data_IF_743645570896
#
_entry.id   IF_743645570896
#
_cell.length_a   1.000
_cell.length_b   1.000
_cell.length_c   1.000
_cell.angle_alpha   90.00
_cell.angle_beta   90.00
_cell.angle_gamma   90.00
#
_symmetry.space_group_name_H-M   'P 1'
#
loop_
_entity.id
_entity.type
_entity.pdbx_description
1 polymer ?
#
# COMPACT_ATOMS: atom_id res chain seq x y z
N UNK A 1 13.41 10.07 14.75
CA UNK A 1 14.64 9.72 14.23
C UNK A 1 16.25 10.82 14.66
N UNK A 2 17.14 10.06 13.98
CA UNK A 2 18.41 10.99 14.52
C UNK A 2 19.52 10.55 13.89
N UNK A 3 19.58 11.83 13.02
CA UNK A 3 20.73 11.23 12.12
C UNK A 3 22.27 12.19 12.91
N UNK A 4 23.28 11.74 12.61
CA UNK A 4 24.54 12.62 12.99
C UNK A 4 25.24 13.31 11.60
N UNK A 5 25.83 14.22 12.37
CA UNK A 5 26.49 15.31 11.42
C UNK A 5 27.58 14.25 10.23
N UNK A 6 27.54 14.70 9.05
CA UNK A 6 28.71 13.45 8.42
C UNK A 6 27.85 12.41 7.44
N UNK A 7 26.33 12.16 8.14
CA UNK A 7 26.17 10.47 8.13
C UNK A 7 25.22 10.91 6.87
N UNK A 8 24.95 9.99 5.92
CA UNK A 8 23.69 10.03 4.97
C UNK A 8 22.09 9.28 5.45
N UNK A 9 21.54 9.53 4.82
CA UNK A 9 20.14 8.72 4.93
C UNK A 9 19.61 8.40 3.50
N UNK A 10 19.07 7.34 3.27
CA UNK A 10 18.29 7.16 1.71
C UNK A 10 16.92 6.40 2.10
N UNK A 11 16.10 7.17 1.25
CA UNK A 11 14.39 6.67 1.18
C UNK A 11 14.83 6.83 -0.21
N UNK A 12 13.71 5.22 -0.39
CA UNK A 12 13.71 4.21 -1.68
C UNK A 12 12.45 3.70 -1.43
N UNK A 13 12.33 3.53 -3.08
CA UNK A 13 10.93 2.84 -3.50
C UNK A 13 11.26 2.02 -4.54
N UNK A 14 10.46 1.34 -4.64
CA UNK A 14 11.04 -0.20 -5.84
C UNK A 14 9.63 0.17 -6.59
N UNK A 15 7.97 0.88 -5.72
CA UNK A 15 6.95 1.10 -6.71
C UNK A 15 6.50 2.45 -6.94
N UNK A 16 6.40 3.03 -7.94
CA UNK A 16 6.15 4.45 -8.30
C UNK A 16 7.48 5.59 -8.01
N UNK A 17 7.01 6.59 -7.52
CA UNK A 17 7.75 7.68 -6.97
C UNK A 17 7.83 8.59 -6.13
N UNK A 18 8.55 8.76 -5.33
CA UNK A 18 8.51 9.61 -3.98
C UNK A 18 8.43 11.39 -4.28
N UNK A 19 7.25 11.54 -3.99
CA UNK A 19 7.06 13.07 -4.48
C UNK A 19 7.35 14.14 -3.59
N UNK A 20 7.65 13.59 -2.11
CA UNK A 20 7.27 14.67 -0.90
C UNK A 20 8.12 13.81 0.00
N UNK A 21 9.11 14.77 0.48
CA UNK A 21 9.68 13.87 2.42
C UNK A 21 9.40 14.76 2.82
N UNK A 22 8.72 14.59 3.92
CA UNK A 22 8.64 15.83 5.06
C UNK A 22 9.54 15.91 6.38
N UNK A 23 10.06 16.43 7.39
CA UNK A 23 10.86 16.06 8.48
C UNK A 23 10.32 16.91 9.32
N UNK A 24 9.59 16.28 10.55
CA UNK A 24 9.16 17.59 11.60
C UNK A 24 10.23 16.89 12.77
N UNK A 25 11.11 18.44 12.98
CA UNK A 25 12.34 18.39 13.65
C UNK A 25 11.71 18.98 15.09
N UNK A 26 12.90 18.59 16.12
CA UNK A 26 12.67 18.91 17.33
C UNK A 26 13.30 20.51 17.55
N UNK A 27 13.66 21.06 16.67
CA UNK A 27 14.05 21.74 16.96
C UNK A 27 14.24 23.39 15.69
N UNK A 28 13.86 24.37 15.42
CA UNK A 28 13.76 25.18 14.58
C UNK A 28 14.83 25.61 13.33
N UNK A 29 14.73 25.82 12.37
CA UNK A 29 15.64 25.79 11.40
C UNK A 29 16.53 27.37 11.63
N UNK A 30 16.56 28.07 12.57
CA UNK A 30 17.57 28.98 13.50
C UNK A 30 18.49 28.14 14.40
N UNK A 31 18.45 26.96 14.49
CA UNK A 31 18.96 26.36 15.39
C UNK A 31 20.06 25.72 15.23
N UNK A 32 21.76 25.67 15.33
CA UNK A 32 23.02 24.88 15.17
C UNK A 32 22.80 23.79 14.92
N UNK A 33 21.56 22.86 16.11
CA UNK A 33 21.60 21.62 15.51
C UNK A 33 20.33 20.86 16.17
N UNK A 34 19.55 19.88 15.32
CA UNK A 34 18.21 19.54 15.37
C UNK A 34 17.36 19.90 15.04
N UNK A 35 17.14 21.06 14.08
CA UNK A 35 16.68 21.20 13.10
C UNK A 35 16.39 21.30 11.28
N UNK A 36 15.72 21.63 10.59
CA UNK A 36 15.32 20.96 9.55
C UNK A 36 16.47 21.57 8.16
N UNK A 37 17.19 22.62 8.92
CA UNK A 37 18.49 23.23 8.45
C UNK A 37 19.68 22.31 8.52
N UNK A 38 19.91 21.25 9.14
CA UNK A 38 21.03 20.26 9.40
C UNK A 38 20.98 19.54 8.22
N UNK A 39 20.24 19.24 7.51
CA UNK A 39 20.17 18.47 6.54
C UNK A 39 20.20 19.06 4.90
N UNK A 40 20.39 18.14 3.66
CA UNK A 40 20.38 18.94 2.46
C UNK A 40 20.47 17.37 1.55
N UNK A 41 19.46 17.63 0.43
CA UNK A 41 19.20 16.47 -0.46
C UNK A 41 20.39 16.78 -1.56
N UNK A 42 20.47 15.67 -1.87
CA UNK A 42 21.18 15.49 -3.56
C UNK A 42 20.94 15.79 -5.00
N UNK A 43 19.34 15.50 -5.20
CA UNK A 43 18.72 15.64 -6.18
C UNK A 43 17.08 16.61 -5.36
N UNK A 44 16.59 16.89 -6.03
CA UNK A 44 15.09 17.36 -5.80
C UNK A 44 14.95 19.07 -5.06
N UNK A 45 14.00 19.09 -4.45
CA UNK A 45 14.44 20.99 -3.94
C UNK A 45 13.89 20.45 -2.38
N UNK A 46 14.33 20.98 -1.80
CA UNK A 46 14.51 21.05 -0.07
C UNK A 46 14.51 22.56 0.14
N UNK A 47 13.42 22.23 0.89
CA UNK A 47 12.91 23.98 1.85
C UNK A 47 12.63 23.49 3.10
N UNK A 48 12.98 24.64 3.81
CA UNK A 48 12.47 24.95 5.56
C UNK A 48 12.00 25.78 6.21
N UNK A 49 11.03 25.66 6.96
CA UNK A 49 10.00 26.94 7.77
C UNK A 49 10.02 26.27 8.96
N UNK A 50 10.32 27.10 9.90
CA UNK A 50 10.38 26.44 11.69
C UNK A 50 11.02 25.39 11.82
N UNK A 51 10.32 24.35 11.97
CA UNK A 51 10.74 23.70 12.70
C UNK A 51 10.08 22.28 12.00
N UNK A 52 9.86 22.35 10.48
CA UNK A 52 9.62 21.53 9.46
C UNK A 52 10.92 21.50 8.12
N UNK A 53 11.29 20.64 7.28
CA UNK A 53 11.91 20.16 5.79
C UNK A 53 11.48 19.66 5.39
N UNK A 54 10.75 20.05 4.18
CA UNK A 54 10.40 19.86 2.94
C UNK A 54 11.23 19.40 1.77
N UNK A 55 10.98 18.12 1.27
CA UNK A 55 11.70 17.70 0.21
C UNK A 55 10.64 17.38 -0.70
N UNK A 56 10.56 18.21 -2.41
CA UNK A 56 10.02 17.72 -3.29
C UNK A 56 10.78 17.60 -4.63
N UNK A 57 9.91 16.65 -5.14
CA UNK A 57 10.30 16.32 -6.31
C UNK A 57 10.19 15.13 -7.21
N UNK A 58 10.54 14.27 -8.00
CA UNK A 58 10.10 13.04 -8.55
C UNK A 58 11.26 12.12 -8.84
N UNK A 59 11.31 10.93 -7.68
CA UNK A 59 12.58 9.90 -7.66
C UNK A 59 11.98 8.85 -7.35
N UNK A 60 12.86 7.85 -7.50
CA UNK A 60 12.74 6.83 -6.81
C UNK A 60 13.98 6.37 -5.30
N UNK A 61 14.74 7.48 -6.02
CA UNK A 61 15.93 6.96 -4.52
C UNK A 61 16.10 8.98 -4.15
N UNK A 62 15.92 9.20 -3.06
CA UNK A 62 16.79 10.62 -2.75
C UNK A 62 17.58 10.57 -1.42
N UNK A 63 18.33 11.04 -1.16
CA UNK A 63 19.38 11.04 -0.47
C UNK A 63 19.63 12.18 0.28
N UNK A 64 19.90 11.97 1.66
CA UNK A 64 19.95 13.37 2.36
C UNK A 64 21.57 12.89 2.94
N UNK A 65 22.54 14.47 3.30
CA UNK A 65 23.63 14.39 4.04
C UNK A 65 23.34 15.62 5.13
N UNK A 66 23.66 14.96 6.29
CA UNK A 66 23.42 15.70 7.66
C UNK A 66 25.20 16.51 7.84
N UNK A 67 24.29 17.70 7.42
CA UNK A 67 25.76 19.34 7.69
C UNK A 67 25.52 18.91 9.43
N UNK A 68 24.92 19.05 10.07
CA UNK A 68 25.02 18.94 11.46
C UNK A 68 24.39 18.00 12.34
N UNK A 69 23.93 17.69 13.54
CA UNK A 69 23.12 16.59 13.78
C UNK A 69 21.70 16.90 13.98
N UNK A 70 20.87 16.25 12.64
CA UNK A 70 19.32 16.04 12.91
C UNK A 70 18.51 15.45 14.03
N UNK A 71 17.36 15.64 14.54
CA UNK A 71 16.73 15.03 14.99
C UNK A 71 14.88 15.17 14.59
N UNK A 72 14.15 14.29 14.36
CA UNK A 72 12.69 14.64 13.52
C UNK A 72 12.01 13.81 14.67
N UNK A 73 10.95 14.02 15.01
CA UNK A 73 9.78 13.37 15.81
C UNK A 73 9.02 12.53 14.42
N UNK A 74 8.37 12.89 13.41
CA UNK A 74 8.23 11.92 12.48
C UNK A 74 9.34 12.43 11.06
N UNK A 75 9.10 11.40 10.55
CA UNK A 75 9.06 11.43 8.81
C UNK A 75 8.29 11.42 8.17
N UNK A 76 7.74 11.69 6.72
CA UNK A 76 6.25 11.04 6.05
C UNK A 76 6.68 11.56 4.67
N UNK A 77 6.89 10.36 4.12
CA UNK A 77 7.14 10.03 2.63
C UNK A 77 5.54 10.23 2.08
N UNK A 78 5.59 11.23 0.87
CA UNK A 78 3.94 10.57 -0.64
C UNK A 78 5.04 9.91 -1.41
N UNK A 79 4.40 9.23 -1.75
CA UNK A 79 4.62 8.32 -3.24
C UNK A 79 3.73 8.59 -3.47
N UNK A 80 3.54 8.92 -5.08
CA UNK A 80 3.17 8.77 -5.84
C UNK A 80 3.37 6.90 -6.79
N UNK A 81 1.85 6.46 -6.78
CA UNK A 81 1.94 5.04 -7.94
C UNK A 81 2.24 5.16 -8.92
N UNK A 82 2.94 4.88 -9.71
CA UNK A 82 3.09 5.05 -11.26
C UNK A 82 2.30 4.35 -12.10
N UNK A 83 2.22 4.90 -13.48
CA UNK A 83 0.99 4.67 -13.59
C UNK A 83 0.90 2.59 -14.08
N UNK A 84 1.96 2.09 -14.09
CA UNK A 84 2.46 0.75 -14.14
C UNK A 84 1.95 0.15 -12.96
N UNK A 85 1.72 0.50 -11.84
CA UNK A 85 1.34 -0.03 -10.42
C UNK A 85 -0.13 -0.27 -10.61
N UNK A 86 -0.66 -1.15 -10.39
CA UNK A 86 -2.11 -2.04 -9.90
C UNK A 86 -2.20 -2.44 -8.48
N UNK A 87 -2.82 -1.69 -7.27
CA UNK A 87 -3.11 -2.42 -6.37
C UNK A 87 -4.12 -3.11 -6.00
N UNK A 88 -3.29 -4.08 -5.10
CA UNK A 88 -4.40 -5.86 -4.88
C UNK A 88 -5.54 -5.29 -4.61
N UNK A 89 -6.42 -6.11 -5.31
CA UNK A 89 -8.09 -6.09 -4.84
C UNK A 89 -7.94 -6.17 -3.63
N UNK A 90 -9.14 -5.49 -2.64
CA UNK A 90 -9.51 -5.80 -1.48
C UNK A 90 -10.89 -6.91 -1.38
N UNK A 91 -11.06 -7.92 -0.89
CA UNK A 91 -12.10 -8.71 -0.61
C UNK A 91 -12.98 -9.36 0.54
N UNK A 92 -14.01 -8.78 0.37
CA UNK A 92 -15.06 -8.07 1.49
C UNK A 92 -16.01 -9.65 1.86
N UNK A 93 -16.38 -9.34 2.63
CA UNK A 93 -17.70 -10.77 3.43
C UNK A 93 -17.84 -11.37 4.34
N UNK A 94 -18.47 -11.52 5.06
CA UNK A 94 -18.47 -12.37 6.19
C UNK A 94 -17.51 -13.97 6.29
N UNK A 95 -16.53 -13.49 6.76
CA UNK A 95 -15.31 -14.89 6.58
C UNK A 95 -15.80 -16.37 7.16
N UNK A 96 -16.95 -15.97 8.43
CA UNK A 96 -17.55 -17.23 8.63
C UNK A 96 -19.25 -17.15 8.35
N UNK A 97 -19.68 -18.06 7.89
CA UNK A 97 -21.29 -17.59 7.81
C UNK A 97 -21.73 -19.29 7.66
N UNK A 98 -23.44 -18.70 8.32
CA UNK A 98 -24.14 -20.23 8.59
C UNK A 98 -24.83 -20.45 7.05
N UNK A 99 -25.51 -19.58 6.54
CA UNK A 99 -26.27 -19.43 4.98
C UNK A 99 -25.31 -19.15 4.08
N UNK A 100 -25.27 -17.99 4.00
CA UNK A 100 -24.91 -17.46 2.96
C UNK A 100 -24.23 -16.20 3.01
N UNK A 101 -23.17 -15.75 2.49
CA UNK A 101 -22.48 -14.39 2.50
C UNK A 101 -22.26 -14.08 1.24
N UNK A 102 -22.40 -12.47 1.02
CA UNK A 102 -21.84 -11.43 -0.04
C UNK A 102 -20.49 -11.40 -0.13
N UNK A 103 -19.89 -11.57 -1.46
CA UNK A 103 -18.58 -11.20 -1.30
C UNK A 103 -18.21 -9.97 -2.29
N UNK A 104 -17.82 -9.18 -1.90
CA UNK A 104 -17.71 -7.70 -2.83
C UNK A 104 -15.87 -7.63 -2.81
N UNK A 105 -15.83 -7.28 -4.22
CA UNK A 105 -13.90 -6.99 -4.60
C UNK A 105 -13.98 -5.77 -4.88
N UNK A 106 -13.36 -5.10 -4.65
CA UNK A 106 -12.63 -3.69 -4.62
C UNK A 106 -11.42 -3.49 -5.58
N UNK A 107 -11.58 -2.40 -6.18
CA UNK A 107 -9.94 -2.65 -6.57
C UNK A 107 -9.74 -0.37 -7.33
N UNK A 108 -8.85 -0.27 -7.35
CA UNK A 108 -8.39 1.35 -7.98
C UNK A 108 -9.33 1.79 -8.92
N UNK A 109 -9.46 3.14 -9.20
CA UNK A 109 -10.31 3.31 -10.41
C UNK A 109 -9.43 2.66 -11.60
N UNK A 110 -10.52 2.55 -12.67
CA UNK A 110 -9.79 2.22 -13.88
C UNK A 110 -9.28 0.76 -13.93
N UNK A 111 -9.41 -0.35 -13.01
CA UNK A 111 -9.30 -1.33 -13.11
C UNK A 111 -10.26 -2.21 -13.23
N UNK A 112 -9.85 -3.67 -14.33
CA UNK A 112 -10.70 -4.52 -14.17
C UNK A 112 -10.20 -5.85 -13.34
N UNK A 113 -11.16 -6.47 -12.78
CA UNK A 113 -10.90 -7.55 -11.82
C UNK A 113 -11.59 -8.66 -12.53
N UNK A 114 -10.49 -9.76 -12.43
CA UNK A 114 -10.99 -11.10 -12.73
C UNK A 114 -10.70 -12.00 -11.38
N UNK A 115 -11.18 -13.06 -11.38
CA UNK A 115 -12.11 -13.57 -9.76
C UNK A 115 -12.05 -15.31 -10.08
N UNK A 116 -11.41 -15.88 -9.07
CA UNK A 116 -12.00 -17.16 -9.31
C UNK A 116 -12.94 -17.54 -7.73
N UNK A 117 -13.28 -18.98 -7.84
CA UNK A 117 -14.17 -19.43 -6.36
C UNK A 117 -13.93 -20.76 -6.13
N UNK A 118 -13.26 -21.00 -6.70
CA UNK A 118 -12.46 -22.81 -6.68
C UNK A 118 -10.87 -22.44 -5.54
N UNK A 119 -10.61 -21.18 -5.91
CA UNK A 119 -8.68 -21.14 -5.18
C UNK A 119 -7.85 -21.63 -6.07
N UNK A 120 -8.14 -21.60 -7.43
CA UNK A 120 -7.35 -20.99 -8.88
C UNK A 120 -6.60 -19.78 -8.63
N UNK A 121 -5.42 -19.85 -9.24
CA UNK A 121 -5.06 -18.30 -9.63
C UNK A 121 -5.56 -17.58 -11.00
N UNK A 122 -6.24 -16.75 -10.55
CA UNK A 122 -7.01 -16.15 -11.73
C UNK A 122 -6.15 -15.27 -12.88
N UNK A 123 -4.79 -15.67 -12.59
CA UNK A 123 -4.20 -14.76 -13.79
C UNK A 123 -3.77 -16.29 -14.92
N UNK A 124 -4.23 -17.49 -14.40
CA UNK A 124 -3.73 -18.93 -15.45
C UNK A 124 -5.26 -18.85 -15.88
N UNK A 125 -4.93 -18.80 -17.23
CA UNK A 125 -6.23 -19.00 -18.60
C UNK A 125 -6.80 -20.37 -18.41
N UNK A 126 -6.33 -20.97 -17.76
CA UNK A 126 -6.54 -22.73 -17.90
C UNK A 126 -7.93 -23.17 -16.40
N UNK A 127 -8.13 -21.92 -15.82
CA UNK A 127 -9.06 -21.90 -15.07
C UNK A 127 -10.38 -21.64 -15.37
N UNK A 128 -11.23 -21.99 -14.44
CA UNK A 128 -12.71 -20.88 -15.06
C UNK A 128 -12.25 -19.20 -13.69
N UNK A 129 -11.86 -18.55 -14.74
CA UNK A 129 -11.58 -17.12 -14.53
C UNK A 129 -12.86 -16.16 -14.89
N UNK A 130 -13.57 -15.28 -13.71
CA UNK A 130 -14.42 -14.86 -14.25
C UNK A 130 -14.39 -13.63 -13.57
N UNK A 131 -15.01 -12.46 -14.96
CA UNK A 131 -15.22 -10.90 -14.67
C UNK A 131 -16.11 -10.40 -13.07
N UNK A 132 -15.56 -9.99 -12.64
CA UNK A 132 -15.99 -9.26 -11.20
C UNK A 132 -17.07 -7.66 -11.77
N UNK A 133 -17.74 -8.03 -11.67
CA UNK A 133 -18.89 -6.95 -12.31
C UNK A 133 -19.79 -6.05 -11.24
N UNK A 134 -20.11 -6.96 -10.52
CA UNK A 134 -20.73 -6.57 -9.25
C UNK A 134 -20.86 -7.65 -8.04
N UNK A 135 -21.08 -7.20 -6.33
CA UNK A 135 -20.90 -8.43 -5.43
C UNK A 135 -21.93 -9.97 -6.18
N UNK A 136 -21.26 -10.73 -5.69
CA UNK A 136 -21.98 -12.21 -5.24
C UNK A 136 -22.03 -13.11 -4.65
N UNK A 137 -23.17 -13.83 -4.08
CA UNK A 137 -23.04 -14.67 -3.08
C UNK A 137 -22.80 -16.04 -3.02
N UNK A 138 -22.18 -16.47 -1.92
CA UNK A 138 -21.85 -17.76 -1.60
C UNK A 138 -22.65 -18.28 -0.52
N UNK A 139 -22.67 -19.90 -0.96
CA UNK A 139 -23.97 -20.94 -0.28
C UNK A 139 -22.66 -21.74 0.87
N UNK A 140 -20.94 -21.76 0.26
CA UNK A 140 -20.47 -23.10 0.98
C UNK A 140 -19.22 -22.28 1.06
N UNK A 141 -18.39 -23.64 1.89
CA UNK A 141 -16.98 -22.95 1.81
C UNK A 141 -16.82 -22.57 0.88
N UNK A 142 -15.60 -21.43 0.65
CA UNK A 142 -15.45 -20.92 -0.88
C UNK A 142 -14.05 -20.40 -0.62
N UNK A 143 -12.63 -20.44 -1.47
CA UNK A 143 -12.06 -19.50 -1.61
C UNK A 143 -11.58 -19.39 -2.84
N UNK A 144 -11.73 -17.48 -2.39
CA UNK A 144 -11.94 -16.79 -3.35
C UNK A 144 -10.37 -16.14 -3.84
N UNK A 145 -10.14 -16.10 -5.55
CA UNK A 145 -8.38 -15.05 -5.54
C UNK A 145 -9.19 -14.28 -6.59
N UNK A 146 -8.54 -13.27 -6.20
CA UNK A 146 -8.61 -11.84 -7.61
C UNK A 146 -7.58 -11.21 -7.91
N UNK A 147 -7.63 -10.47 -8.88
CA UNK A 147 -6.39 -9.91 -9.33
C UNK A 147 -7.09 -8.76 -10.26
N UNK A 148 -6.48 -7.34 -10.20
CA UNK A 148 -7.09 -6.25 -10.77
C UNK A 148 -6.11 -6.18 -12.12
N UNK A 149 -6.45 -5.81 -13.11
CA UNK A 149 -6.26 -5.60 -14.80
C UNK A 149 -6.06 -3.97 -14.78
N UNK A 150 -5.01 -2.89 -15.06
CA UNK A 150 -4.93 -1.52 -15.74
C UNK A 150 -3.79 -1.58 -16.61
N UNK A 151 -4.08 -1.31 -17.95
CA UNK A 151 -3.08 -0.80 -18.77
C UNK A 151 -2.36 -2.15 -19.56
N UNK A 152 -2.76 -3.01 -19.33
CA UNK A 152 -2.17 -5.26 -19.50
C UNK A 152 -1.24 -4.77 -18.71
N UNK A 153 -1.21 -4.51 -17.45
CA UNK A 153 -0.14 -4.90 -16.59
C UNK A 153 -1.26 -5.15 -15.11
N UNK A 154 -1.02 -6.46 -14.10
CA UNK A 154 -1.77 -6.86 -13.04
C UNK A 154 -1.00 -6.84 -11.88
N UNK A 155 -2.15 -6.76 -10.87
CA UNK A 155 -1.87 -6.67 -9.31
C UNK A 155 -1.14 -7.97 -8.91
N UNK A 156 -0.86 -7.85 -7.73
CA UNK A 156 -0.63 -9.41 -6.67
C UNK A 156 -2.39 -9.79 -6.62
N UNK A 157 -2.02 -11.02 -6.33
CA UNK A 157 -3.37 -11.69 -6.43
C UNK A 157 -3.59 -11.49 -4.98
N UNK A 158 -4.90 -10.97 -4.46
CA UNK A 158 -5.77 -11.43 -3.34
C UNK A 158 -6.48 -12.85 -3.05
N UNK A 159 -5.90 -12.78 -1.90
CA UNK A 159 -7.03 -14.24 -1.65
C UNK A 159 -7.71 -14.28 -0.22
N UNK A 160 -9.26 -14.94 -0.03
CA UNK A 160 -9.35 -14.76 1.14
C UNK A 160 -10.70 -16.50 0.97
N UNK A 161 -10.55 -17.18 1.96
CA UNK A 161 -11.05 -17.96 2.39
C UNK A 161 -12.68 -17.35 3.12
N UNK A 162 -13.71 -18.57 2.60
CA UNK A 162 -15.08 -17.79 3.43
C UNK A 162 -15.48 -19.37 3.84
N UNK A 163 -16.05 -19.60 4.93
CA UNK A 163 -15.85 -20.50 5.93
C UNK A 163 -17.44 -21.09 6.02
N UNK A 164 -18.33 -21.90 5.52
CA UNK A 164 -19.52 -21.92 5.71
C UNK A 164 -19.88 -23.11 7.35
N UNK A 165 -20.57 -22.40 8.49
CA UNK A 165 -20.39 -23.35 10.11
C UNK A 165 -21.22 -24.29 9.11
N UNK A 166 -20.23 -25.85 10.01
CA UNK A 166 -21.63 -26.71 9.61
C UNK A 166 -22.68 -26.78 10.76
N UNK A 167 -23.76 -26.45 10.62
CA UNK A 167 -24.87 -26.67 11.42
C UNK A 167 -24.80 -28.05 12.22
N UNK A 168 -24.55 -27.89 13.56
CA UNK A 168 -24.56 -29.01 14.51
C UNK A 168 -26.15 -29.77 14.55
N UNK A 169 -26.37 -30.50 14.06
CA UNK A 169 -27.98 -30.82 13.99
C UNK A 169 -28.07 -31.52 15.40
N UNK A 170 -28.99 -30.77 16.37
CA UNK A 170 -29.31 -31.06 17.65
C UNK A 170 -29.71 -32.57 17.55
N UNK A 171 -29.20 -33.55 17.97
CA UNK A 171 -29.92 -34.39 18.13
C UNK A 171 -30.89 -34.82 18.92
N UNK A 172 -32.42 -34.72 17.82
CA UNK A 172 -33.35 -35.05 18.82
C UNK A 172 -32.86 -36.77 19.52
N UNK A 173 -33.41 -36.72 20.91
CA UNK A 173 -33.27 -37.44 21.63
C UNK A 173 -34.50 -38.15 21.50
#
# INVERSE_FOLDING_TARGET
YRLGQGSKTTFSTETGTIRQIVFNCTASADAKKYGPNCIGAATGEYTYEGMTGTWTGAATKVEFTAKAQLRASSIEVTIALGGDFVATPVISGDAIFAETTTVTITAGEGTTIKYTINGDDPTDDRGEVLNYTAPFTINQTTTVQAVAYKGGKASEVATKTFLKKALNGEGTM
#
